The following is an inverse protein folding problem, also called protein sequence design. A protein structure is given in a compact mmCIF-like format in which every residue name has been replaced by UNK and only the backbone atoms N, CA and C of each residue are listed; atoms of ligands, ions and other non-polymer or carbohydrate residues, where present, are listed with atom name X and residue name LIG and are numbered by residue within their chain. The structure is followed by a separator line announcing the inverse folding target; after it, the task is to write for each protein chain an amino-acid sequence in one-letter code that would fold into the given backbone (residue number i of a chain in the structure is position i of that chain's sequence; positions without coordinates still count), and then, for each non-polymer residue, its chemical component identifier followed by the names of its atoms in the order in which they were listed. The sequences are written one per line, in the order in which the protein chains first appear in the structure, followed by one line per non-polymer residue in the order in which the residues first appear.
data_IF_184578241409
#
_entry.id   IF_184578241409
#
_cell.length_a   1.000
_cell.length_b   1.000
_cell.length_c   1.000
_cell.angle_alpha   90.00
_cell.angle_beta   90.00
_cell.angle_gamma   90.00
#
_symmetry.space_group_name_H-M   'P 1'
#
loop_
_entity.id
_entity.type
_entity.pdbx_description
1 polymer ?
#
# COMPACT_ATOMS: atom_id res chain seq x y z
N UNK A 1 12.92 -3.20 3.16
CA UNK A 1 12.43 -3.44 2.33
C UNK A 1 12.24 -2.11 1.12
N UNK A 2 11.58 -2.48 0.55
CA UNK A 2 11.66 -1.67 -1.03
C UNK A 2 10.38 -2.08 -1.74
N UNK A 3 9.74 -0.83 -2.66
CA UNK A 3 9.28 -1.32 -3.73
C UNK A 3 8.06 0.07 -3.91
N UNK A 4 6.83 0.06 -3.83
CA UNK A 4 5.88 1.27 -3.91
C UNK A 4 5.01 0.68 -2.58
N UNK A 5 4.28 1.89 -2.99
CA UNK A 5 2.94 2.37 -2.07
C UNK A 5 1.99 1.37 -1.60
N UNK A 6 1.78 0.46 -0.69
CA UNK A 6 1.45 -0.32 -1.01
C UNK A 6 1.30 -2.06 -1.56
N UNK A 7 2.46 -2.19 -2.07
CA UNK A 7 3.04 -2.87 -2.95
C UNK A 7 5.14 -3.12 -2.54
N UNK A 8 5.23 -3.18 -1.44
CA UNK A 8 6.41 -3.21 -1.07
C UNK A 8 7.00 -5.01 -0.30
N UNK A 9 7.88 -5.09 -0.42
CA UNK A 9 8.79 -6.08 -0.14
C UNK A 9 9.83 -6.11 1.30
N UNK A 10 9.77 -7.09 2.09
CA UNK A 10 10.60 -7.49 3.49
C UNK A 10 11.99 -7.93 1.79
N UNK A 11 12.77 -7.88 1.60
CA UNK A 11 13.77 -8.37 0.72
C UNK A 11 14.73 -8.56 1.72
N UNK A 12 15.02 -8.52 3.11
CA UNK A 12 15.58 -9.08 3.96
C UNK A 12 15.26 -9.45 5.21
N UNK A 13 14.73 -10.29 5.79
CA UNK A 13 14.13 -10.33 7.05
C UNK A 13 15.14 -10.98 8.21
N UNK A 14 16.34 -10.23 8.62
CA UNK A 14 17.00 -10.91 9.79
C UNK A 14 17.25 -10.74 11.13
N UNK A 15 17.81 -11.36 11.72
CA UNK A 15 17.76 -11.00 13.22
C UNK A 15 19.58 -10.66 13.53
N UNK A 16 19.84 -9.75 14.25
CA UNK A 16 20.92 -9.19 14.77
C UNK A 16 21.31 -10.21 15.94
N UNK A 17 22.35 -11.03 15.67
CA UNK A 17 22.28 -11.85 17.18
C UNK A 17 23.50 -11.07 17.89
N UNK A 18 23.91 -11.53 18.55
CA UNK A 18 24.63 -11.01 20.17
C UNK A 18 26.21 -10.98 19.46
N UNK A 19 26.50 -11.86 18.32
CA UNK A 19 28.04 -11.55 18.26
C UNK A 19 28.09 -9.98 16.78
N UNK A 20 26.81 -9.75 16.28
CA UNK A 20 27.10 -8.83 15.12
C UNK A 20 26.77 -9.65 14.09
N UNK A 21 26.83 -11.01 13.97
CA UNK A 21 26.44 -11.72 12.67
C UNK A 21 24.87 -11.65 12.43
N UNK A 22 24.17 -11.86 11.05
CA UNK A 22 22.76 -11.87 10.90
C UNK A 22 22.19 -13.21 10.30
N UNK A 23 20.93 -13.50 11.00
CA UNK A 23 20.38 -14.83 10.95
C UNK A 23 19.30 -14.34 10.10
N UNK A 24 19.25 -15.18 8.68
CA UNK A 24 17.96 -15.08 7.85
C UNK A 24 16.88 -15.72 8.49
N UNK A 25 15.82 -14.90 8.62
CA UNK A 25 14.13 -15.36 9.40
C UNK A 25 13.19 -16.10 8.03
N UNK A 26 13.53 -16.05 7.04
CA UNK A 26 12.63 -16.32 5.75
C UNK A 26 12.59 -17.74 5.98
N UNK A 27 13.41 -18.53 6.43
CA UNK A 27 13.36 -20.29 6.59
C UNK A 27 12.07 -20.58 7.63
N UNK A 28 12.09 -19.65 8.74
CA UNK A 28 11.41 -20.26 9.60
C UNK A 28 10.26 -19.41 9.78
N UNK A 29 10.20 -18.37 8.93
CA UNK A 29 8.75 -17.68 8.37
C UNK A 29 8.06 -18.78 7.83
N UNK A 30 8.71 -18.82 6.26
CA UNK A 30 7.98 -20.19 5.55
C UNK A 30 7.93 -21.36 5.93
N UNK A 31 8.49 -22.02 6.96
CA UNK A 31 7.99 -23.64 8.02
C UNK A 31 6.59 -22.85 8.90
N UNK A 32 6.88 -21.79 9.30
CA UNK A 32 5.57 -21.38 10.09
C UNK A 32 4.47 -21.51 9.57
N UNK A 33 4.54 -20.91 8.25
CA UNK A 33 3.14 -20.49 7.29
C UNK A 33 2.69 -22.22 7.10
N UNK A 34 3.89 -23.23 6.80
CA UNK A 34 3.74 -24.48 6.05
C UNK A 34 2.96 -25.34 7.65
N UNK A 35 3.50 -25.26 8.83
CA UNK A 35 2.90 -25.92 10.14
C UNK A 35 1.49 -25.22 10.28
N UNK A 36 1.00 -24.28 9.95
CA UNK A 36 -0.66 -23.70 9.83
C UNK A 36 0.03 -22.52 11.45
N UNK A 37 1.11 -22.36 11.51
CA UNK A 37 1.23 -20.91 12.49
C UNK A 37 1.21 -19.64 11.33
N UNK A 38 0.42 -18.91 12.46
CA UNK A 38 -0.40 -17.31 12.25
C UNK A 38 0.24 -16.46 12.99
N UNK A 39 1.37 -15.98 13.20
CA UNK A 39 1.79 -15.02 14.62
C UNK A 39 0.24 -13.96 14.44
N UNK A 40 -0.50 -13.68 15.05
CA UNK A 40 -1.46 -12.46 15.80
C UNK A 40 -0.42 -12.12 16.13
N UNK A 41 0.33 -10.49 15.86
CA UNK A 41 0.39 -9.14 16.41
C UNK A 41 -0.43 -8.56 17.21
N UNK A 42 -0.56 -8.98 18.65
CA UNK A 42 -0.72 -9.02 20.01
C UNK A 42 -1.32 -7.09 19.43
N UNK A 43 -0.29 -6.27 19.53
CA UNK A 43 0.00 -4.81 19.42
C UNK A 43 -1.33 -4.19 18.34
N UNK A 44 -1.50 -5.12 17.14
CA UNK A 44 -2.03 -4.25 16.09
C UNK A 44 -3.77 -4.36 16.35
N UNK A 45 -4.25 -3.52 16.95
CA UNK A 45 -5.65 -2.93 17.16
C UNK A 45 -6.27 -2.63 16.05
N UNK A 46 -6.41 -2.74 15.11
CA UNK A 46 -6.86 -2.00 13.49
C UNK A 46 -6.46 -3.42 12.61
N UNK A 47 -5.82 -4.55 12.74
CA UNK A 47 -5.68 -5.39 11.43
C UNK A 47 -6.89 -6.62 12.14
N UNK A 48 -8.03 -6.08 11.05
CA UNK A 48 -8.61 -7.29 11.37
C UNK A 48 -8.70 -8.39 10.29
N UNK A 49 -7.89 -8.38 9.05
CA UNK A 49 -7.93 -9.23 8.44
C UNK A 49 -6.25 -10.30 8.74
N UNK A 50 -6.24 -11.79 9.18
CA UNK A 50 -5.43 -12.14 9.63
C UNK A 50 -4.35 -11.76 8.13
N UNK A 51 -2.85 -12.22 8.49
CA UNK A 51 -2.00 -12.04 7.29
C UNK A 51 -1.57 -13.08 6.16
N UNK A 52 -3.20 -14.13 6.33
CA UNK A 52 -3.13 -14.91 5.50
C UNK A 52 -2.75 -14.76 3.82
N UNK A 53 -3.13 -13.26 3.23
CA UNK A 53 -2.72 -13.06 1.97
C UNK A 53 -1.64 -12.63 2.09
N UNK A 54 -0.42 -12.16 2.78
CA UNK A 54 0.56 -12.08 2.74
C UNK A 54 1.65 -13.18 2.72
N UNK A 55 1.21 -14.28 3.64
CA UNK A 55 1.77 -15.53 4.14
C UNK A 55 1.57 -16.56 2.53
N UNK A 56 0.28 -15.84 1.87
CA UNK A 56 0.04 -17.12 0.79
C UNK A 56 1.10 -16.04 -0.56
N UNK A 57 1.17 -15.28 -0.47
CA UNK A 57 1.85 -14.42 -1.59
C UNK A 57 3.77 -14.81 -1.18
N UNK A 58 3.96 -14.78 -0.14
CA UNK A 58 4.98 -15.08 0.16
C UNK A 58 5.70 -16.75 -0.17
N UNK A 59 4.54 -17.82 0.01
CA UNK A 59 4.15 -18.95 -0.64
C UNK A 59 4.86 -19.14 -1.65
N UNK A 60 4.12 -18.07 -2.58
CA UNK A 60 4.13 -18.21 -4.24
C UNK A 60 5.40 -16.90 -5.00
N UNK A 61 6.01 -15.94 -4.33
CA UNK A 61 6.66 -15.21 -4.88
C UNK A 61 8.08 -14.71 -4.07
N UNK A 62 8.28 -15.56 -3.06
CA UNK A 62 9.09 -15.82 -2.23
C UNK A 62 9.11 -14.89 -0.95
N UNK A 63 8.61 -13.42 -1.52
CA UNK A 63 9.41 -12.85 0.17
C UNK A 63 7.68 -11.99 0.88
N UNK A 64 7.67 -11.70 1.94
CA UNK A 64 6.82 -11.35 2.76
C UNK A 64 6.63 -9.96 2.63
N UNK A 65 4.74 -9.44 1.52
CA UNK A 65 5.06 -8.08 1.67
C UNK A 65 4.72 -7.21 2.53
N UNK A 66 4.68 -5.44 2.74
CA UNK A 66 5.07 -4.62 3.88
C UNK A 66 3.71 -4.75 3.94
N UNK A 67 2.82 -4.12 3.11
CA UNK A 67 1.31 -3.86 4.04
C UNK A 67 0.58 -5.02 4.19
N UNK A 68 -0.42 -4.78 4.90
CA UNK A 68 -1.75 -5.41 5.81
C UNK A 68 -2.14 -6.48 4.71
N UNK A 69 -2.69 -7.41 4.63
CA UNK A 69 -3.61 -8.44 4.06
C UNK A 69 -4.52 -8.02 3.04
N UNK A 70 -5.49 -7.42 4.38
CA UNK A 70 -6.79 -6.31 3.82
C UNK A 70 -6.40 -5.67 2.17
N UNK A 71 -5.27 -4.43 2.34
CA UNK A 71 -4.78 -3.66 1.53
C UNK A 71 -4.26 -4.14 0.63
N UNK A 72 -3.38 -5.21 0.37
CA UNK A 72 -3.04 -6.10 -0.61
C UNK A 72 -3.44 -6.72 -1.45
N UNK A 73 -4.60 -7.64 -1.07
CA UNK A 73 -5.43 -8.11 -2.02
C UNK A 73 -6.26 -7.49 -2.78
N UNK A 74 -6.42 -6.10 -3.06
CA UNK A 74 -6.87 -4.75 -3.17
C UNK A 74 -6.16 -4.29 -4.54
N UNK A 75 -4.76 -4.46 -4.24
CA UNK A 75 -3.66 -4.29 -5.59
C UNK A 75 -3.71 -5.22 -6.20
N UNK A 76 -3.93 -6.62 -6.08
CA UNK A 76 -3.60 -7.48 -6.94
C UNK A 76 -4.72 -8.78 -7.40
N UNK A 77 -4.29 -9.48 -8.45
CA UNK A 77 -5.99 -10.24 -9.27
C UNK A 77 -6.48 -11.16 -8.48
N UNK A 78 -5.57 -12.01 -7.39
CA UNK A 78 -5.84 -13.25 -7.13
C UNK A 78 -7.08 -13.54 -5.69
N UNK A 79 -6.92 -12.64 -5.08
CA UNK A 79 -8.10 -13.36 -4.07
C UNK A 79 -9.37 -12.09 -3.98
N UNK A 80 -9.83 -11.17 -4.39
CA UNK A 80 -11.07 -10.69 -4.52
C UNK A 80 -11.05 -10.88 -5.80
N UNK A 81 -12.71 -12.17 -5.87
CA UNK A 81 -12.98 -12.25 -7.13
C UNK A 81 -14.57 -12.49 -6.98
N UNK A 82 -15.25 -12.15 -8.22
CA UNK A 82 -16.52 -12.34 -8.22
C UNK A 82 -16.82 -13.70 -8.31
N UNK A 83 -18.08 -13.91 -7.42
CA UNK A 83 -18.63 -15.47 -7.38
C UNK A 83 -17.67 -16.45 -6.61
N UNK A 84 -16.15 -15.98 -6.46
CA UNK A 84 -15.58 -16.26 -5.32
C UNK A 84 -15.71 -16.18 -3.98
N UNK A 85 -16.72 -16.35 -2.99
CA UNK A 85 -17.00 -16.15 -1.78
C UNK A 85 -15.96 -17.00 -0.99
N UNK A 86 -15.74 -18.14 -1.43
CA UNK A 86 -14.75 -19.49 -1.09
C UNK A 86 -13.35 -18.67 -0.21
N UNK A 87 -12.78 -17.62 -1.46
CA UNK A 87 -11.49 -17.08 -0.88
C UNK A 87 -11.81 -15.90 -0.02
N UNK A 88 -12.71 -15.06 0.14
CA UNK A 88 -12.70 -14.20 0.68
C UNK A 88 -12.67 -15.06 2.31
N UNK A 89 -13.60 -15.51 2.54
CA UNK A 89 -13.63 -16.74 3.78
C UNK A 89 -12.26 -17.10 4.25
N UNK A 90 -11.47 -18.03 2.96
CA UNK A 90 -10.55 -18.88 3.25
C UNK A 90 -9.55 -17.62 3.58
N UNK A 91 -9.12 -16.50 3.05
CA UNK A 91 -8.03 -15.65 3.23
C UNK A 91 -8.60 -14.36 4.44
N UNK A 92 -9.75 -14.07 5.03
CA UNK A 92 -10.29 -13.67 6.11
C UNK A 92 -10.72 -12.02 5.53
N UNK A 93 -10.96 -11.74 4.13
CA UNK A 93 -10.38 -10.32 3.32
C UNK A 93 -11.94 -9.41 3.55
N UNK A 94 -12.18 -8.62 4.47
CA UNK A 94 -13.07 -7.78 5.15
C UNK A 94 -13.27 -6.98 4.00
N UNK A 95 -14.68 -7.42 3.72
CA UNK A 95 -15.38 -6.03 2.38
C UNK A 95 -16.29 -4.71 3.09
N UNK A 96 -16.46 -4.12 2.38
CA UNK A 96 -17.32 -2.88 2.97
C UNK A 96 -16.42 -2.06 4.00
N UNK A 97 -15.30 -2.79 4.37
CA UNK A 97 -14.91 -2.12 5.66
C UNK A 97 -14.73 -0.49 5.68
N UNK A 98 -14.08 -0.14 5.00
CA UNK A 98 -14.04 1.90 4.60
C UNK A 98 -15.15 2.39 4.81
N UNK A 99 -16.82 1.88 4.42
CA UNK A 99 -17.52 2.45 5.40
C UNK A 99 -18.11 2.66 6.48
N UNK A 100 -18.01 0.99 7.34
CA UNK A 100 -17.54 1.00 8.80
C UNK A 100 -16.85 1.49 9.32
N UNK A 101 -15.18 1.86 8.96
CA UNK A 101 -14.36 2.66 9.69
C UNK A 101 -15.01 4.26 9.69
N UNK A 102 -15.66 4.99 8.72
CA UNK A 102 -16.30 5.92 8.93
C UNK A 102 -16.86 5.98 9.82
N UNK A 103 -18.13 5.18 10.41
CA UNK A 103 -19.04 5.48 10.69
C UNK A 103 -18.20 5.14 12.52
N UNK A 104 -17.67 4.09 12.65
CA UNK A 104 -16.78 3.75 13.70
C UNK A 104 -15.78 4.92 14.38
N UNK A 105 -15.07 5.85 13.21
CA UNK A 105 -14.33 7.00 13.70
C UNK A 105 -14.73 7.87 14.06
N UNK A 106 -16.39 8.43 13.21
CA UNK A 106 -17.11 9.16 14.18
C UNK A 106 -17.40 9.01 15.36
N UNK A 107 -17.55 7.76 15.82
CA UNK A 107 -18.15 7.64 16.94
C UNK A 107 -17.29 7.67 18.00
N UNK A 108 -16.13 7.23 18.13
CA UNK A 108 -14.42 7.49 18.20
C UNK A 108 -14.00 8.68 18.70
N UNK A 109 -13.96 9.67 17.80
CA UNK A 109 -14.10 10.94 17.77
C UNK A 109 -14.97 11.79 19.39
N UNK A 110 -16.10 11.44 19.14
CA UNK A 110 -17.22 11.79 20.34
C UNK A 110 -16.38 11.41 21.28
N UNK A 111 -16.42 10.14 21.31
CA UNK A 111 -15.99 9.50 22.69
C UNK A 111 -14.81 9.98 23.33
N UNK A 112 -13.16 10.81 22.54
CA UNK A 112 -12.78 10.89 22.66
C UNK A 112 -12.49 12.45 23.40
N UNK A 113 -13.19 12.94 22.36
CA UNK A 113 -13.79 14.75 22.45
C UNK A 113 -13.97 14.79 24.15
N UNK A 114 -14.99 13.53 24.93
CA UNK A 114 -15.48 13.82 26.18
C UNK A 114 -14.26 13.50 27.35
N UNK A 115 -13.78 12.26 26.94
CA UNK A 115 -12.42 12.21 27.37
C UNK A 115 -11.19 12.89 27.58
N UNK A 116 -10.82 13.80 26.60
CA UNK A 116 -10.01 14.85 26.83
C UNK A 116 -10.68 16.24 27.69
N UNK A 117 -12.09 16.46 27.52
CA UNK A 117 -12.64 17.14 28.59
C UNK A 117 -12.49 17.04 29.50
N UNK A 118 -12.78 15.19 30.28
CA UNK A 118 -12.55 14.62 31.59
C UNK A 118 -10.82 15.06 32.01
N UNK A 119 -10.27 14.17 31.52
CA UNK A 119 -8.88 14.42 32.05
C UNK A 119 -8.10 15.87 31.68
N UNK A 120 -7.87 15.70 33.21
CA UNK A 120 -6.54 17.16 33.40
C UNK A 120 -5.38 16.97 32.83
N UNK A 121 -4.65 15.88 32.38
CA UNK A 121 -3.66 15.53 31.79
C UNK A 121 -4.08 14.47 31.01
N UNK A 122 -2.77 14.91 29.26
CA UNK A 122 -3.37 13.49 28.28
C UNK A 122 -2.05 12.81 28.45
N UNK A 123 -2.19 11.87 28.23
CA UNK A 123 -0.70 10.83 27.84
C UNK A 123 -0.79 10.67 26.84
N UNK A 124 0.35 11.50 26.02
CA UNK A 124 0.66 10.97 24.38
C UNK A 124 1.83 10.04 24.50
N UNK A 125 1.33 8.55 24.04
CA UNK A 125 2.25 7.50 23.98
C UNK A 125 3.07 7.88 22.57
N UNK A 126 4.52 7.19 22.95
CA UNK A 126 4.94 7.34 21.64
C UNK A 126 4.22 6.58 20.38
N UNK A 127 4.42 6.92 19.28
CA UNK A 127 3.61 6.59 18.23
C UNK A 127 4.92 5.95 16.94
N UNK A 128 4.84 4.79 16.03
CA UNK A 128 5.95 4.12 15.50
C UNK A 128 5.92 5.27 13.88
N UNK A 129 5.17 6.10 13.94
CA UNK A 129 5.24 7.10 13.18
C UNK A 129 6.76 8.34 12.93
N UNK A 130 7.27 8.31 11.70
CA UNK A 130 8.56 8.73 11.54
C UNK A 130 8.35 10.07 11.91
N UNK A 131 7.43 10.69 11.77
CA UNK A 131 7.67 12.41 11.93
C UNK A 131 8.71 13.54 12.73
N UNK A 132 8.51 12.48 14.12
CA UNK A 132 9.15 13.01 15.33
C UNK A 132 11.19 12.54 15.01
N UNK A 133 11.05 11.37 14.95
CA UNK A 133 12.70 10.87 13.84
C UNK A 133 12.93 11.71 12.98
N UNK A 134 12.45 12.11 11.80
CA UNK A 134 13.17 12.91 10.79
C UNK A 134 13.29 14.51 11.36
N UNK A 135 12.50 14.79 12.24
CA UNK A 135 12.80 16.35 13.08
C UNK A 135 14.20 16.15 13.46
N UNK A 136 13.89 15.07 14.29
CA UNK A 136 14.88 15.21 15.73
C UNK A 136 16.41 14.53 14.89
N UNK A 137 16.52 14.01 14.02
CA UNK A 137 17.66 13.35 13.29
C UNK A 137 18.30 15.00 12.43
N UNK A 138 17.40 15.75 11.84
CA UNK A 138 17.53 16.57 11.00
C UNK A 138 18.11 18.02 12.38
N UNK A 139 17.42 17.92 13.18
CA UNK A 139 18.07 19.11 13.98
C UNK A 139 19.38 18.95 14.91
N UNK A 140 19.63 17.31 15.54
CA UNK A 140 20.69 16.58 16.03
C UNK A 140 21.79 16.25 15.52
N UNK A 141 21.47 16.09 14.26
CA UNK A 141 22.27 15.24 13.41
C UNK A 141 22.81 14.16 13.78
N UNK A 142 21.90 13.20 14.90
CA UNK A 142 22.03 11.95 15.22
C UNK A 142 21.04 11.08 14.18
N UNK A 143 21.98 10.08 13.77
CA UNK A 143 21.60 9.61 11.75
C UNK A 143 19.98 8.66 12.30
N UNK A 144 19.30 8.36 11.32
CA UNK A 144 18.37 7.44 11.57
C UNK A 144 17.95 7.20 9.99
N UNK A 145 17.27 5.69 10.28
CA UNK A 145 16.80 5.43 8.87
C UNK A 145 15.31 5.29 9.12
N UNK A 146 14.62 5.73 7.73
CA UNK A 146 13.10 5.60 7.78
C UNK A 146 13.02 4.74 6.22
N UNK A 147 11.36 4.35 6.05
CA UNK A 147 11.22 4.04 5.19
C UNK A 147 9.91 5.57 4.39
N UNK A 148 10.99 5.69 2.89
CA UNK A 148 10.43 6.69 2.53
C UNK A 148 9.97 6.61 1.15
N UNK A 149 8.71 7.45 0.58
CA UNK A 149 8.28 7.55 -0.72
C UNK A 149 8.85 8.91 -0.95
N UNK A 150 10.00 8.31 -2.45
CA UNK A 150 10.45 9.33 -3.26
C UNK A 150 10.66 8.93 -4.41
N UNK A 151 10.54 10.21 -5.27
CA UNK A 151 10.40 9.96 -6.76
C UNK A 151 11.71 9.07 -7.18
N UNK A 152 11.51 7.92 -8.13
CA UNK A 152 12.33 7.43 -8.64
C UNK A 152 13.56 7.91 -9.34
N UNK A 153 14.69 8.00 -9.03
CA UNK A 153 16.04 8.39 -9.94
C UNK A 153 16.94 7.52 -10.05
N UNK A 154 16.66 6.15 -10.44
CA UNK A 154 17.35 5.08 -10.52
C UNK A 154 17.71 4.68 -8.74
N UNK A 155 16.85 4.39 -8.08
CA UNK A 155 16.45 4.19 -6.47
C UNK A 155 15.96 2.46 -6.22
N UNK A 156 15.53 2.23 -7.74
CA UNK A 156 14.68 1.37 -8.15
C UNK A 156 14.96 1.40 -9.63
N UNK A 157 16.38 0.62 -10.23
CA UNK A 157 16.13 0.54 -11.10
C UNK A 157 16.03 -0.21 -12.17
N UNK A 158 15.01 -1.11 -12.00
CA UNK A 158 14.24 -1.68 -12.72
C UNK A 158 13.07 -1.58 -13.06
N UNK A 159 12.81 -0.44 -12.06
CA UNK A 159 11.12 0.60 -12.18
C UNK A 159 11.54 1.46 -13.16
N UNK A 160 10.14 2.44 -13.55
CA UNK A 160 10.31 3.57 -14.23
C UNK A 160 11.43 4.53 -13.47
N UNK A 161 11.99 5.95 -14.34
CA UNK A 161 11.92 6.52 -13.76
C UNK A 161 10.99 7.54 -13.26
N UNK A 162 11.16 8.46 -12.26
CA UNK A 162 9.26 9.24 -12.32
C UNK A 162 8.49 9.01 -11.14
N UNK A 163 8.66 7.88 -10.76
CA UNK A 163 7.38 6.78 -10.48
C UNK A 163 7.81 7.22 -8.69
N UNK A 164 6.57 6.92 -8.53
CA UNK A 164 7.13 6.92 -6.28
C UNK A 164 7.35 5.71 -6.13
N UNK A 165 8.95 5.19 -5.62
CA UNK A 165 9.19 4.53 -4.74
C UNK A 165 9.05 4.86 -3.31
N UNK A 166 9.25 3.46 -2.43
CA UNK A 166 9.61 3.02 -1.49
C UNK A 166 11.11 2.50 -0.71
N UNK A 167 11.76 3.01 -0.43
CA UNK A 167 13.01 2.85 -0.28
C UNK A 167 13.70 2.93 1.16
N UNK A 168 14.52 2.58 1.78
CA UNK A 168 15.34 3.20 3.27
C UNK A 168 15.96 4.57 2.87
N UNK A 169 16.02 5.52 3.78
CA UNK A 169 16.41 6.62 3.59
C UNK A 169 17.49 6.71 5.11
N UNK A 170 18.59 7.20 4.56
CA UNK A 170 19.20 8.14 5.67
C UNK A 170 18.72 9.37 6.00
N UNK A 171 18.52 9.68 7.35
CA UNK A 171 18.20 10.69 7.74
C UNK A 171 19.35 11.45 8.75
N UNK A 172 19.43 12.39 8.54
CA UNK A 172 20.74 13.25 9.29
C UNK A 172 20.28 14.66 9.46
N UNK A 173 22.19 15.50 9.76
CA UNK A 173 21.68 17.09 9.60
C UNK A 173 21.53 17.78 8.22
N UNK A 174 21.99 16.79 7.16
CA UNK A 174 22.16 17.55 5.86
C UNK A 174 20.74 17.04 5.27
N UNK A 175 19.18 16.50 5.72
CA UNK A 175 18.01 15.98 5.40
C UNK A 175 18.14 14.27 5.15
N UNK A 176 17.44 13.73 4.13
CA UNK A 176 16.88 12.96 3.73
C UNK A 176 17.54 12.62 2.64
N UNK A 177 18.18 11.09 2.50
CA UNK A 177 19.16 10.73 1.48
C UNK A 177 18.71 8.95 1.39
N UNK A 178 18.17 8.64 -0.11
CA UNK A 178 17.08 7.80 -0.40
C UNK A 178 18.56 6.84 -0.91
N UNK A 179 18.42 5.62 -0.36
CA UNK A 179 19.83 4.43 -0.71
C UNK A 179 18.75 3.83 -1.89
N UNK A 180 19.89 3.36 -2.86
CA UNK A 180 19.44 2.63 -3.95
C UNK A 180 19.50 1.14 -3.63
N UNK A 181 18.61 0.32 -4.11
CA UNK A 181 18.09 -1.28 -3.89
C UNK A 181 18.20 -1.90 -5.19
N UNK A 182 19.35 -2.52 -5.28
CA UNK A 182 19.54 -3.24 -6.61
C UNK A 182 18.73 -4.53 -6.13
N UNK A 183 18.47 -5.63 -7.58
CA UNK A 183 18.52 -6.76 -7.43
C UNK A 183 17.24 -7.12 -7.11
N UNK A 184 16.10 -6.26 -7.44
CA UNK A 184 14.85 -6.61 -6.61
C UNK A 184 14.37 -7.86 -7.68
N UNK A 185 13.79 -9.13 -6.83
CA UNK A 185 13.38 -10.52 -7.86
C UNK A 185 12.48 -9.94 -9.36
N UNK A 186 12.87 -10.30 -10.17
CA UNK A 186 11.99 -9.82 -11.43
C UNK A 186 10.08 -10.15 -11.19
N UNK A 187 10.00 -11.43 -10.60
CA UNK A 187 8.31 -11.12 -10.36
C UNK A 187 8.07 -10.35 -8.64
N UNK A 188 8.40 -9.59 -8.48
CA UNK A 188 8.10 -8.76 -7.25
C UNK A 188 8.08 -7.28 -8.14
N UNK A 189 9.70 -6.92 -9.15
CA UNK A 189 8.57 -5.40 -9.97
C UNK A 189 7.96 -5.52 -10.77
N UNK A 190 7.48 -6.77 -11.32
CA UNK A 190 6.20 -7.00 -12.08
C UNK A 190 4.79 -6.82 -11.23
N UNK A 191 4.70 -7.36 -10.49
CA UNK A 191 4.04 -6.51 -9.55
C UNK A 191 3.92 -5.48 -9.53
N UNK A 192 4.67 -4.85 -9.00
CA UNK A 192 4.86 -3.40 -9.01
C UNK A 192 4.43 -2.71 -9.68
N UNK A 193 5.12 -3.07 -11.26
CA UNK A 193 4.81 -2.06 -12.53
C UNK A 193 3.29 -2.16 -13.06
N UNK A 194 2.71 -3.55 -12.51
CA UNK A 194 1.00 -3.64 -12.75
C UNK A 194 0.43 -2.18 -12.12
N UNK A 195 0.65 -1.90 -10.73
CA UNK A 195 0.04 -0.84 -10.35
C UNK A 195 1.05 0.76 -10.44
N UNK A 196 1.89 0.74 -11.27
CA UNK A 196 2.51 1.88 -11.42
C UNK A 196 1.95 2.12 -12.83
N UNK A 197 1.69 1.19 -13.55
CA UNK A 197 0.89 1.61 -14.83
C UNK A 197 -0.20 2.66 -14.59
N UNK A 198 -0.99 1.98 -13.69
CA UNK A 198 -2.46 2.77 -13.37
C UNK A 198 -2.14 4.18 -12.90
N UNK A 199 -1.04 4.07 -11.26
CA UNK A 199 -0.97 5.55 -11.74
C UNK A 199 -0.51 6.72 -12.25
N UNK A 200 0.52 6.19 -13.29
CA UNK A 200 1.35 7.07 -14.59
C UNK A 200 0.02 7.52 -15.26
N UNK A 201 -0.50 6.53 -15.59
CA UNK A 201 -1.87 7.27 -16.36
C UNK A 201 -2.62 8.09 -15.98
N UNK A 202 -3.05 7.48 -14.08
CA UNK A 202 -4.18 9.00 -13.72
C UNK A 202 -3.71 10.11 -13.52
N UNK A 203 -1.94 10.08 -13.19
CA UNK A 203 -1.30 11.53 -13.34
C UNK A 203 -1.22 12.13 -14.55
N UNK A 204 -1.55 11.19 -15.88
CA UNK A 204 -1.09 11.05 -16.93
C UNK A 204 -2.72 12.25 -17.44
N UNK A 205 -3.67 11.93 -17.01
CA UNK A 205 -4.98 12.01 -17.16
C UNK A 205 -5.43 13.38 -16.22
N UNK A 206 -4.60 13.73 -15.21
CA UNK A 206 -4.47 14.56 -14.82
C UNK A 206 -3.70 16.41 -15.57
N UNK A 207 -2.89 16.13 -15.75
CA UNK A 207 -1.59 17.09 -16.37
C UNK A 207 -2.21 17.40 -17.68
N UNK A 208 -2.31 16.44 -18.88
CA UNK A 208 -2.88 16.52 -20.16
C UNK A 208 -4.23 17.02 -20.11
N UNK A 209 -4.93 16.89 -19.45
CA UNK A 209 -6.48 17.27 -19.04
C UNK A 209 -7.49 16.27 -20.30
N UNK A 210 -6.78 15.18 -20.48
CA UNK A 210 -7.08 13.91 -20.83
C UNK A 210 -8.25 12.85 -20.50
N UNK A 211 -9.29 13.00 -20.58
CA UNK A 211 -10.44 11.84 -19.30
C UNK A 211 -10.33 10.30 -20.37
N UNK A 212 -9.28 9.95 -21.57
CA UNK A 212 -9.30 9.24 -22.23
C UNK A 212 -8.39 8.04 -20.86
N UNK A 213 -7.60 8.96 -20.43
CA UNK A 213 -6.02 8.47 -19.47
C UNK A 213 -7.26 7.56 -18.06
N UNK A 214 -8.09 8.41 -17.92
CA UNK A 214 -8.92 7.71 -17.02
C UNK A 214 -9.51 6.10 -17.07
N UNK A 215 -10.05 6.11 -18.25
CA UNK A 215 -10.49 4.46 -18.62
C UNK A 215 -9.35 3.59 -18.89
N UNK A 216 -8.29 4.15 -19.28
CA UNK A 216 -6.98 3.42 -19.58
C UNK A 216 -6.56 3.07 -18.00
N UNK A 217 -6.72 4.23 -17.64
CA UNK A 217 -6.06 3.94 -16.10
C UNK A 217 -6.55 2.60 -15.33
N UNK A 218 -7.93 2.92 -15.39
CA UNK A 218 -9.23 1.55 -14.82
C UNK A 218 -9.13 0.02 -16.12
N UNK A 219 -8.39 0.37 -17.29
CA UNK A 219 -8.58 -0.78 -17.84
C UNK A 219 -6.94 -1.21 -17.26
N UNK A 220 -6.43 -0.88 -17.09
CA UNK A 220 -4.40 -1.41 -16.69
C UNK A 220 -4.74 -1.62 -15.41
N UNK A 221 -5.90 -1.67 -14.42
CA UNK A 221 -5.35 -1.87 -12.79
C UNK A 221 -5.82 -3.16 -12.84
N UNK A 222 -5.25 -4.10 -12.22
CA UNK A 222 -4.47 -5.70 -12.34
C UNK A 222 -5.87 -6.52 -11.72
N UNK A 223 -6.61 -5.65 -11.01
CA UNK A 223 -8.22 -6.12 -10.21
C UNK A 223 -9.50 -5.75 -11.34
N UNK A 224 -9.78 -5.11 -11.52
CA UNK A 224 -10.62 -4.51 -12.26
C UNK A 224 -10.24 -5.60 -13.80
N UNK A 225 -9.59 -5.14 -14.48
CA UNK A 225 -8.89 -6.10 -15.63
C UNK A 225 -9.18 -7.15 -15.66
N UNK A 226 -9.06 -8.05 -14.20
CA UNK A 226 -9.36 -9.50 -14.12
C UNK A 226 -10.88 -9.92 -13.45
N UNK A 227 -11.43 -8.71 -13.33
CA UNK A 227 -13.04 -8.86 -13.11
C UNK A 227 -14.27 -8.27 -14.64
N UNK A 228 -14.04 -7.76 -15.36
CA UNK A 228 -14.58 -6.93 -15.90
C UNK A 228 -14.13 -6.97 -17.67
N UNK A 229 -15.15 -7.03 -18.45
CA UNK A 229 -15.00 -6.75 -19.88
C UNK A 229 -14.56 -5.24 -20.33
N UNK A 230 -14.10 -4.85 -21.43
CA UNK A 230 -13.89 -3.45 -21.52
C UNK A 230 -14.97 -2.52 -21.89
N UNK A 231 -16.11 -3.00 -22.27
CA UNK A 231 -17.30 -1.91 -22.30
C UNK A 231 -17.77 -2.02 -20.68
N UNK A 232 -17.93 -2.74 -19.59
CA UNK A 232 -18.07 -3.12 -18.48
C UNK A 232 -16.84 -1.96 -17.67
N UNK A 233 -15.70 -2.03 -18.29
CA UNK A 233 -15.37 -1.09 -17.41
C UNK A 233 -14.92 0.53 -17.75
N UNK A 234 -15.55 0.30 -19.01
CA UNK A 234 -15.81 2.03 -19.47
C UNK A 234 -17.32 2.58 -19.27
N UNK A 235 -18.33 1.46 -18.98
CA UNK A 235 -19.37 2.23 -18.21
C UNK A 235 -19.34 2.32 -16.53
N UNK A 236 -18.16 1.24 -16.03
CA UNK A 236 -17.79 1.62 -14.66
C UNK A 236 -17.87 2.76 -14.55
N UNK A 237 -16.49 3.55 -15.71
CA UNK A 237 -15.79 4.95 -15.18
C UNK A 237 -17.26 5.84 -15.58
N UNK A 238 -17.91 5.88 -16.49
CA UNK A 238 -18.69 6.45 -16.67
C UNK A 238 -19.78 6.77 -15.48
N UNK A 239 -20.05 5.66 -14.63
CA UNK A 239 -21.48 5.59 -13.82
C UNK A 239 -20.23 6.52 -12.89
N UNK A 240 -19.22 5.87 -12.45
CA UNK A 240 -18.39 7.18 -11.31
C UNK A 240 -17.88 8.47 -11.45
N UNK A 241 -17.73 9.09 -12.86
CA UNK A 241 -17.44 10.02 -13.24
C UNK A 241 -19.04 10.92 -13.13
N UNK A 242 -19.78 10.21 -13.82
CA UNK A 242 -21.47 11.04 -13.20
C UNK A 242 -21.61 11.08 -11.53
N UNK A 243 -21.41 10.28 -10.91
CA UNK A 243 -21.69 10.17 -9.65
C UNK A 243 -20.99 11.25 -8.53
N UNK A 244 -19.64 11.66 -9.60
CA UNK A 244 -18.36 12.12 -8.26
C UNK A 244 -18.37 14.05 -9.64
N UNK A 245 -19.41 14.44 -10.39
CA UNK A 245 -19.39 15.24 -11.06
C UNK A 245 -18.86 16.61 -10.10
N UNK A 246 -19.92 16.76 -8.99
CA UNK A 246 -19.38 17.93 -8.13
C UNK A 246 -18.16 18.29 -7.47
N UNK A 247 -17.63 16.89 -7.76
CA UNK A 247 -16.49 16.85 -6.95
C UNK A 247 -14.60 16.79 -8.15
N UNK A 248 -15.25 16.50 -9.59
CA UNK A 248 -14.38 16.70 -10.12
C UNK A 248 -14.03 17.83 -10.83
N UNK A 249 -12.75 17.93 -11.21
CA UNK A 249 -12.65 19.26 -12.20
C UNK A 249 -13.19 19.08 -13.87
N UNK A 250 -13.44 20.14 -14.55
CA UNK A 250 -14.00 20.30 -15.25
C UNK A 250 -13.78 19.75 -16.54
N UNK A 251 -12.56 19.66 -16.79
CA UNK A 251 -12.74 18.64 -17.92
C UNK A 251 -13.06 16.59 -18.11
N UNK A 252 -13.12 16.65 -16.19
CA UNK A 252 -13.89 14.89 -16.08
C UNK A 252 -15.25 15.56 -16.33
N UNK A 253 -15.73 16.42 -15.80
CA UNK A 253 -17.03 16.59 -15.08
C UNK A 253 -18.21 16.27 -16.53
N UNK A 254 -17.37 16.97 -18.15
CA UNK A 254 -18.34 17.03 -19.12
C UNK A 254 -18.19 15.72 -19.65
N UNK A 255 -20.01 15.73 -20.06
CA UNK A 255 -20.00 14.62 -21.02
C UNK A 255 -19.79 14.88 -22.24
N UNK A 256 -18.74 13.96 -22.70
CA UNK A 256 -18.56 13.83 -23.99
C UNK A 256 -19.71 12.85 -24.38
N UNK A 257 -20.32 13.21 -25.26
CA UNK A 257 -21.86 12.99 -26.12
C UNK A 257 -20.96 11.99 -27.38
N UNK A 258 -19.60 11.90 -27.58
CA UNK A 258 -19.36 11.15 -28.72
C UNK A 258 -18.66 9.94 -28.21
N UNK A 259 -19.48 8.72 -28.20
CA UNK A 259 -18.94 7.59 -28.54
C UNK A 259 -18.43 7.47 -29.82
N UNK A 260 -17.42 6.84 -29.41
CA UNK A 260 -16.58 6.46 -30.72
C UNK A 260 -17.03 5.06 -31.66
#
# INVERSE_FOLDING_TARGET
SAGINHVAYFLKFEEILDNGSFKDLYPALKKGYEDGIFPRPESMTHARCPNKVRYEMMKRVGYFATESSEHFAEYVPWFIKSGREDLIEKFGIPLDEYPKRCVEQVEEWQNQLEEFKSKDRIDVPNSVEYASQIINSIWTGDPSTIYGNVSNKGFIPDLPDGCAVEVPCLVDAKGIHPNQVTDIPPQLTAIMRSNINVQELTVEALISQDRQYVYHAAMMDPHTGAELDLEQIWLMVDDLLEAHKDWLPEFLSKTSHERL
#
